data_IF_710487197052
#
_entry.id   IF_710487197052
#
_cell.length_a   1.000
_cell.length_b   1.000
_cell.length_c   1.000
_cell.angle_alpha   90.00
_cell.angle_beta   90.00
_cell.angle_gamma   90.00
#
_symmetry.space_group_name_H-M   'P 1'
#
loop_
_entity.id
_entity.type
_entity.pdbx_description
1 polymer ?
#
# COMPACT_ATOMS: atom_id res chain seq x y z
N UNK A 1 -27.40 36.68 5.90
CA UNK A 1 -26.30 37.09 5.75
C UNK A 1 -25.46 36.15 4.83
N UNK A 2 -25.59 36.26 3.73
CA UNK A 2 -25.52 35.06 2.54
C UNK A 2 -24.32 35.68 2.14
N UNK A 3 -23.32 36.94 1.82
CA UNK A 3 -22.41 37.32 1.03
C UNK A 3 -21.69 37.97 1.48
N UNK A 4 -21.07 37.63 2.69
CA UNK A 4 -19.61 38.10 3.34
C UNK A 4 -18.69 37.35 3.82
N UNK A 5 -18.96 35.94 3.70
CA UNK A 5 -17.91 34.67 3.68
C UNK A 5 -17.24 34.25 2.69
N UNK A 6 -17.63 34.22 1.74
CA UNK A 6 -17.14 34.37 0.15
C UNK A 6 -15.91 34.70 -0.36
N UNK A 7 -16.11 35.99 0.27
CA UNK A 7 -14.98 37.32 0.09
C UNK A 7 -13.67 36.78 1.13
N UNK A 8 -14.06 36.27 2.16
CA UNK A 8 -12.66 35.64 3.27
C UNK A 8 -12.31 34.55 2.70
N UNK A 9 -13.20 33.56 1.91
CA UNK A 9 -12.36 32.33 1.44
C UNK A 9 -11.73 32.50 -0.05
N UNK A 10 -12.00 33.79 -0.60
CA UNK A 10 -10.92 34.13 -1.70
C UNK A 10 -10.41 34.58 -1.01
N UNK A 11 -10.27 35.52 -0.34
CA UNK A 11 -9.23 36.33 0.21
C UNK A 11 -7.74 35.87 0.79
N UNK A 12 -8.23 34.46 1.53
CA UNK A 12 -7.50 33.73 2.09
C UNK A 12 -6.80 32.65 0.87
N UNK A 13 -7.42 32.78 -0.05
CA UNK A 13 -6.43 32.12 -1.62
C UNK A 13 -5.95 32.87 -1.88
N UNK A 14 -5.67 34.09 -2.21
CA UNK A 14 -5.41 35.54 -2.48
C UNK A 14 -4.35 35.89 -1.95
N UNK A 15 -4.63 35.86 -0.68
CA UNK A 15 -2.87 35.66 0.54
C UNK A 15 -2.35 34.85 0.48
N UNK A 16 -2.68 32.93 0.48
CA UNK A 16 -1.49 32.23 0.22
C UNK A 16 -1.37 32.10 -0.78
N UNK A 17 -1.89 32.80 -2.12
CA UNK A 17 -0.65 32.70 -3.42
C UNK A 17 -0.48 34.23 -3.69
N UNK A 18 -0.21 34.93 -3.07
CA UNK A 18 0.55 36.13 -2.97
C UNK A 18 1.41 36.04 -2.13
N UNK A 19 1.32 35.24 -0.92
CA UNK A 19 3.03 35.18 0.09
C UNK A 19 3.84 34.05 -0.46
N UNK A 20 2.96 33.32 -0.75
CA UNK A 20 3.83 31.72 -1.41
C UNK A 20 4.28 32.14 -2.75
N UNK A 21 3.34 32.61 -3.88
CA UNK A 21 4.18 33.06 -4.98
C UNK A 21 5.13 34.00 -5.21
N UNK A 22 5.50 34.80 -4.01
CA UNK A 22 6.25 35.68 -3.36
C UNK A 22 7.86 35.15 -3.10
N UNK A 23 7.97 33.58 -2.54
CA UNK A 23 8.35 33.15 -2.01
C UNK A 23 9.27 31.92 -3.11
N UNK A 24 11.24 32.47 -3.43
CA UNK A 24 11.43 31.59 -4.27
C UNK A 24 12.17 30.30 -3.65
N UNK A 25 11.52 29.59 -3.94
CA UNK A 25 11.78 28.34 -3.19
C UNK A 25 11.33 27.16 -4.27
N UNK A 26 12.28 26.18 -4.88
CA UNK A 26 11.02 25.02 -5.89
C UNK A 26 10.48 24.58 -5.08
N UNK A 27 8.93 24.31 -5.15
CA UNK A 27 8.48 24.02 -4.84
C UNK A 27 6.39 23.92 -5.14
N UNK A 28 6.01 23.65 -4.15
CA UNK A 28 4.40 23.72 -4.77
C UNK A 28 3.25 23.66 -3.14
N UNK A 29 2.17 24.36 -3.17
CA UNK A 29 1.26 24.88 -2.42
C UNK A 29 0.30 24.09 -2.68
N UNK A 30 -0.77 23.14 -2.46
CA UNK A 30 -1.95 22.80 -2.34
C UNK A 30 -2.75 23.59 -1.82
N UNK A 31 -3.80 23.80 -1.95
CA UNK A 31 -5.14 23.72 -1.15
C UNK A 31 -6.19 23.23 -2.00
N UNK A 32 -6.68 22.31 -0.75
CA UNK A 32 -8.26 21.55 -1.32
C UNK A 32 -8.85 22.21 0.04
N UNK A 33 -10.56 22.37 -0.75
CA UNK A 33 -11.39 22.90 0.02
C UNK A 33 -12.69 22.02 -0.33
N UNK A 34 -13.24 21.65 0.35
CA UNK A 34 -14.05 20.84 0.29
C UNK A 34 -15.71 21.26 0.81
N UNK A 35 -16.60 20.74 0.42
CA UNK A 35 -17.80 21.01 1.11
C UNK A 35 -18.88 20.02 1.24
N UNK A 36 -19.10 19.41 1.93
CA UNK A 36 -20.24 17.78 2.18
C UNK A 36 -21.40 18.74 2.19
N UNK A 37 -22.38 17.97 1.62
CA UNK A 37 -23.34 18.21 1.77
C UNK A 37 -24.33 16.97 3.05
N UNK A 38 -24.51 17.87 4.21
CA UNK A 38 -25.39 16.98 5.11
C UNK A 38 -26.92 16.93 4.75
N UNK A 39 -27.25 15.38 4.92
CA UNK A 39 -28.57 14.61 5.43
C UNK A 39 -29.50 15.30 5.79
N UNK A 40 -29.59 16.41 6.42
CA UNK A 40 -30.33 17.21 7.03
C UNK A 40 -30.63 18.70 6.19
N UNK A 41 -32.05 18.70 6.26
CA UNK A 41 -32.74 19.61 5.33
C UNK A 41 -32.04 20.88 6.38
N UNK A 42 -31.36 21.16 7.55
CA UNK A 42 -31.42 22.40 8.19
C UNK A 42 -29.32 22.81 8.35
N UNK A 43 -29.14 21.91 8.01
CA UNK A 43 -27.24 22.38 8.01
C UNK A 43 -27.54 23.43 7.33
N UNK A 44 -26.62 24.64 8.02
CA UNK A 44 -26.09 26.08 7.65
C UNK A 44 -25.07 25.70 6.98
N UNK A 45 -24.49 26.28 5.65
CA UNK A 45 -23.55 26.30 4.70
C UNK A 45 -22.14 26.32 5.15
N UNK A 46 -22.32 26.89 6.93
CA UNK A 46 -21.01 27.09 7.32
C UNK A 46 -20.42 25.80 8.68
N UNK A 47 -21.63 25.15 8.70
CA UNK A 47 -21.20 24.12 9.49
C UNK A 47 -20.41 22.46 8.62
N UNK A 48 -21.15 22.65 7.50
CA UNK A 48 -20.59 21.71 6.26
C UNK A 48 -18.80 21.96 6.02
N UNK A 49 -18.29 22.78 6.11
CA UNK A 49 -17.21 23.59 5.18
C UNK A 49 -15.74 22.66 5.69
N UNK A 50 -16.19 20.99 6.05
CA UNK A 50 -15.33 20.22 6.71
C UNK A 50 -13.84 19.64 6.60
N UNK A 51 -13.19 20.11 5.39
CA UNK A 51 -11.67 20.07 5.22
C UNK A 51 -10.93 21.38 4.22
N UNK A 52 -10.19 22.20 5.28
CA UNK A 52 -9.12 22.68 4.31
C UNK A 52 -7.67 22.11 4.59
N UNK A 53 -7.24 21.56 3.85
CA UNK A 53 -6.36 20.51 3.60
C UNK A 53 -5.00 21.76 3.13
N UNK A 54 -4.15 21.94 3.40
CA UNK A 54 -3.01 22.91 2.99
C UNK A 54 -1.89 21.63 2.78
N UNK A 55 -1.21 21.71 1.82
CA UNK A 55 0.23 20.79 1.93
C UNK A 55 1.12 21.20 1.28
N UNK A 56 2.19 21.65 1.73
CA UNK A 56 3.45 22.49 1.03
C UNK A 56 4.26 21.25 0.17
N UNK A 57 5.12 21.38 -0.78
CA UNK A 57 6.27 20.66 -1.31
C UNK A 57 7.32 21.19 -1.54
N UNK A 58 8.43 20.55 -1.03
CA UNK A 58 9.90 21.06 -1.30
C UNK A 58 10.83 20.49 -2.47
N UNK A 59 11.64 20.87 -3.15
CA UNK A 59 11.91 20.01 -4.47
C UNK A 59 13.74 20.82 -4.57
N UNK A 60 13.99 21.80 -3.68
CA UNK A 60 15.69 21.97 -3.26
C UNK A 60 16.55 20.89 -3.61
N UNK A 61 17.32 21.30 -4.49
CA UNK A 61 19.14 20.76 -3.89
C UNK A 61 19.42 20.63 -2.33
N UNK A 62 18.50 20.51 -1.52
CA UNK A 62 19.61 20.72 0.07
C UNK A 62 18.19 20.43 1.01
N UNK A 63 16.72 20.74 0.36
CA UNK A 63 15.38 20.87 1.77
C UNK A 63 14.25 20.01 0.56
N UNK A 64 13.46 18.79 0.89
CA UNK A 64 12.79 18.07 0.34
C UNK A 64 11.72 17.95 1.22
N UNK A 65 10.51 18.09 1.38
CA UNK A 65 9.66 17.85 2.00
C UNK A 65 8.18 17.92 2.31
N UNK A 66 7.27 17.49 2.92
CA UNK A 66 5.81 17.72 2.37
C UNK A 66 5.51 18.64 4.01
N UNK A 67 4.66 19.11 4.01
CA UNK A 67 3.88 19.22 5.65
C UNK A 67 2.16 19.40 5.14
N UNK A 68 1.42 18.71 5.92
CA UNK A 68 0.25 18.45 5.54
C UNK A 68 -1.18 18.46 6.88
N UNK A 69 -1.88 19.62 7.12
CA UNK A 69 -2.22 19.82 8.10
C UNK A 69 -3.99 20.05 7.55
N UNK A 70 -4.39 19.06 8.17
CA UNK A 70 -6.11 19.13 8.35
C UNK A 70 -6.60 19.64 9.61
N UNK A 71 -7.80 19.63 9.12
CA UNK A 71 -8.91 19.76 10.56
C UNK A 71 -9.49 18.67 10.96
N UNK A 72 -9.57 18.49 12.63
CA UNK A 72 -10.10 17.34 13.01
C UNK A 72 -11.87 17.41 13.17
N UNK A 73 -12.44 16.70 13.50
CA UNK A 73 -14.01 16.30 13.83
C UNK A 73 -14.59 17.96 15.15
N UNK A 74 -13.64 17.89 15.38
CA UNK A 74 -13.72 19.47 16.65
C UNK A 74 -13.20 20.49 15.85
N UNK A 75 -13.09 21.08 14.48
CA UNK A 75 -12.63 21.68 14.45
C UNK A 75 -11.00 22.59 14.34
N UNK A 76 -10.31 21.39 15.03
CA UNK A 76 -8.87 22.56 15.19
C UNK A 76 -7.35 21.84 14.40
N UNK A 77 -7.17 22.55 13.61
CA UNK A 77 -5.86 22.31 13.10
C UNK A 77 -5.14 21.25 13.32
N UNK A 78 -4.34 20.29 12.60
CA UNK A 78 -3.59 19.29 13.29
C UNK A 78 -2.67 18.91 12.11
N UNK A 79 -1.63 18.67 12.40
CA UNK A 79 -0.44 17.93 11.43
C UNK A 79 -0.80 16.56 11.06
N UNK A 80 -1.63 16.45 9.78
CA UNK A 80 -1.65 14.96 9.70
C UNK A 80 -0.52 14.13 8.79
N UNK A 81 0.42 14.53 8.70
CA UNK A 81 1.37 13.95 8.21
C UNK A 81 2.60 15.02 7.60
N UNK A 82 3.95 14.90 8.06
CA UNK A 82 4.96 15.84 7.51
C UNK A 82 6.25 15.39 7.30
N UNK A 83 6.78 15.43 6.31
CA UNK A 83 8.03 14.94 6.33
C UNK A 83 9.25 16.25 5.86
N UNK A 84 10.41 16.26 6.29
CA UNK A 84 11.61 17.18 6.14
C UNK A 84 13.06 16.83 5.78
N UNK A 85 13.53 16.17 4.66
CA UNK A 85 14.96 15.84 4.39
C UNK A 85 15.86 16.98 3.80
N UNK A 86 16.81 17.40 4.99
CA UNK A 86 18.02 17.93 4.39
C UNK A 86 18.99 16.77 4.04
N UNK A 87 19.20 17.34 2.54
CA UNK A 87 20.35 16.25 1.85
C UNK A 87 21.32 17.41 2.02
N UNK A 88 22.81 16.72 2.58
CA UNK A 88 23.84 17.29 2.72
C UNK A 88 24.98 16.32 1.82
N UNK A 89 25.88 16.24 1.75
CA UNK A 89 26.70 15.55 0.46
C UNK A 89 27.19 13.96 0.71
N UNK A 90 27.38 13.87 1.83
CA UNK A 90 26.90 12.32 2.57
C UNK A 90 26.03 11.60 3.57
N UNK A 91 25.00 12.73 3.78
CA UNK A 91 24.28 12.88 4.71
C UNK A 91 23.23 13.21 4.52
N UNK A 92 21.81 12.45 4.86
CA UNK A 92 20.64 13.51 5.46
C UNK A 92 19.94 12.85 6.20
N UNK A 93 19.44 14.28 6.89
CA UNK A 93 18.87 14.48 7.96
C UNK A 93 17.49 14.62 7.49
N UNK A 94 16.11 13.71 7.83
CA UNK A 94 14.75 13.64 7.41
C UNK A 94 13.86 13.44 9.23
N UNK A 95 12.98 14.69 8.91
CA UNK A 95 12.28 14.69 10.02
C UNK A 95 10.81 13.93 9.84
N UNK A 96 10.06 13.83 11.27
CA UNK A 96 8.57 13.11 10.69
C UNK A 96 7.90 13.68 12.05
N UNK A 97 6.61 13.95 11.50
CA UNK A 97 5.47 14.05 12.25
C UNK A 97 4.05 13.43 11.60
N UNK A 98 4.01 13.10 12.57
CA UNK A 98 2.35 11.81 12.10
C UNK A 98 2.88 11.10 10.64
N UNK A 99 4.39 10.27 10.75
CA UNK A 99 4.39 9.56 9.40
C UNK A 99 4.24 8.27 9.88
N UNK A 100 3.71 7.32 8.49
CA UNK A 100 3.33 5.98 8.82
C UNK A 100 4.35 5.83 7.84
N UNK A 101 5.60 6.31 7.53
CA UNK A 101 6.67 5.34 7.15
C UNK A 101 8.05 5.16 8.08
N UNK A 102 7.63 4.02 8.37
CA UNK A 102 9.56 3.69 9.13
C UNK A 102 9.85 2.06 8.25
N UNK A 103 10.40 2.54 6.93
CA UNK A 103 10.69 1.36 6.20
C UNK A 103 12.04 0.84 6.41
N UNK A 104 12.28 -0.51 6.90
CA UNK A 104 13.77 -1.09 6.52
C UNK A 104 13.89 -1.07 5.02
N UNK A 105 14.92 -1.22 4.49
CA UNK A 105 15.49 -1.37 2.84
C UNK A 105 16.21 -3.32 2.89
N UNK A 106 15.98 -4.29 3.89
CA UNK A 106 15.99 -5.36 4.36
C UNK A 106 15.00 -6.37 3.25
N UNK A 107 15.20 -7.48 3.33
CA UNK A 107 14.61 -8.39 2.10
C UNK A 107 13.56 -8.94 2.71
N UNK A 108 13.25 -9.02 4.09
CA UNK A 108 11.83 -9.39 4.27
C UNK A 108 11.17 -8.35 4.98
N UNK A 109 11.58 -7.10 4.36
CA UNK A 109 10.89 -6.05 4.92
C UNK A 109 10.66 -6.11 6.64
N UNK A 110 10.81 -6.74 7.18
CA UNK A 110 10.98 -7.66 8.55
C UNK A 110 9.89 -6.23 9.59
N UNK A 111 10.15 -5.19 9.44
CA UNK A 111 9.47 -3.84 9.44
C UNK A 111 8.40 -3.66 8.80
N UNK A 112 7.38 -4.07 9.11
CA UNK A 112 5.87 -3.57 8.35
C UNK A 112 5.50 -2.11 9.64
N UNK A 113 5.65 -0.72 8.90
CA UNK A 113 5.04 0.16 8.90
C UNK A 113 3.73 0.83 9.06
N UNK A 114 2.37 -0.35 8.43
CA UNK A 114 1.08 -0.57 9.07
C UNK A 114 1.21 -0.60 10.18
N UNK A 115 1.89 -1.94 10.75
CA UNK A 115 2.23 -2.59 12.34
C UNK A 115 2.30 -1.34 13.13
N UNK A 116 3.96 -0.80 12.90
CA UNK A 116 4.76 0.39 13.91
C UNK A 116 3.57 1.70 14.12
N UNK A 117 2.21 1.54 13.36
CA UNK A 117 1.44 3.29 13.32
C UNK A 117 2.11 4.54 12.88
N UNK A 118 1.23 5.26 13.05
CA UNK A 118 2.18 6.68 12.96
C UNK A 118 2.66 7.47 14.10
N UNK A 119 4.18 7.69 13.37
CA UNK A 119 5.01 8.39 14.58
C UNK A 119 6.09 9.76 14.26
N UNK A 120 5.87 10.24 15.24
CA UNK A 120 6.78 12.03 15.49
C UNK A 120 8.13 11.36 15.18
N UNK A 121 9.58 11.80 14.63
CA UNK A 121 10.82 11.40 14.99
C UNK A 121 11.75 11.99 13.62
N UNK A 122 12.89 11.68 14.00
CA UNK A 122 14.25 11.83 12.90
C UNK A 122 14.77 10.01 12.25
N UNK A 123 14.67 10.80 10.65
CA UNK A 123 15.71 9.63 10.54
C UNK A 123 16.93 10.35 9.86
N UNK A 124 18.23 9.53 10.26
CA UNK A 124 19.56 9.91 9.44
C UNK A 124 19.92 8.88 8.58
N UNK A 125 20.32 9.37 7.07
CA UNK A 125 20.80 8.45 6.17
C UNK A 125 22.28 8.97 6.39
N UNK A 126 23.24 8.31 6.31
CA UNK A 126 24.58 8.40 6.25
C UNK A 126 25.22 7.66 5.09
N UNK A 127 25.53 7.79 3.88
CA UNK A 127 26.97 7.24 2.91
C UNK A 127 28.56 7.37 3.88
N UNK A 128 28.84 6.17 4.19
CA UNK A 128 30.13 5.97 4.80
C UNK A 128 31.06 5.72 3.81
N UNK A 129 31.35 5.97 2.44
CA UNK A 129 31.89 5.75 1.25
C UNK A 129 32.44 4.02 1.63
N UNK A 130 33.52 3.58 1.54
CA UNK A 130 34.11 2.45 1.56
C UNK A 130 33.77 1.98 2.94
N UNK A 131 33.08 2.38 3.75
CA UNK A 131 32.39 2.08 4.90
C UNK A 131 30.91 1.57 5.16
N UNK A 132 30.63 1.49 3.75
CA UNK A 132 28.90 0.94 2.99
C UNK A 132 28.06 2.38 4.00
N UNK A 133 26.43 2.18 3.98
CA UNK A 133 25.39 3.29 4.14
C UNK A 133 24.81 2.78 5.47
N UNK A 134 24.56 3.25 6.41
CA UNK A 134 23.52 3.76 7.21
C UNK A 134 22.51 4.84 7.13
N UNK A 135 20.69 3.85 7.73
CA UNK A 135 19.97 4.50 8.34
C UNK A 135 19.72 3.93 9.52
N UNK A 136 19.48 5.31 10.03
CA UNK A 136 19.06 5.32 11.87
C UNK A 136 17.76 5.93 11.90
N UNK A 137 16.72 5.47 12.37
CA UNK A 137 15.43 6.09 12.52
C UNK A 137 15.26 6.05 14.52
N UNK A 138 15.13 7.18 15.00
CA UNK A 138 14.53 7.78 16.80
C UNK A 138 13.38 8.14 16.01
N UNK A 139 12.56 7.36 16.80
CA UNK A 139 11.31 7.69 16.59
C UNK A 139 10.05 7.68 17.68
N UNK A 140 9.05 8.45 18.28
CA UNK A 140 8.05 8.70 18.90
C UNK A 140 6.92 7.83 18.85
N UNK A 141 6.65 7.24 19.25
CA UNK A 141 5.39 6.58 19.54
C UNK A 141 4.40 6.91 20.66
N UNK A 142 3.59 7.58 20.40
CA UNK A 142 2.30 8.28 21.67
C UNK A 142 3.18 8.06 23.28
N UNK A 143 4.39 9.30 23.14
CA UNK A 143 5.75 8.91 24.81
C UNK A 143 6.30 8.01 24.26
N UNK A 144 6.76 7.25 23.92
CA UNK A 144 7.18 6.27 24.13
C UNK A 144 8.69 6.40 22.98
N UNK A 145 9.94 5.62 23.21
CA UNK A 145 11.06 5.59 22.20
C UNK A 145 11.18 4.52 20.79
N UNK A 146 11.12 4.36 19.92
CA UNK A 146 11.29 3.52 19.04
C UNK A 146 12.82 3.59 17.93
N UNK A 147 13.81 2.71 18.45
CA UNK A 147 14.76 3.00 17.59
C UNK A 147 15.45 2.11 16.75
N UNK A 148 15.81 2.53 15.16
CA UNK A 148 16.29 1.17 14.25
C UNK A 148 16.95 1.71 13.65
N UNK A 149 17.86 1.03 14.05
CA UNK A 149 19.81 1.08 12.49
C UNK A 149 19.29 -0.16 11.53
N UNK A 150 19.72 0.19 10.24
CA UNK A 150 19.59 -0.45 9.46
C UNK A 150 21.18 -0.25 8.94
N UNK A 151 22.16 -0.87 9.09
CA UNK A 151 23.61 -1.02 8.10
C UNK A 151 24.11 -1.67 7.22
N UNK A 152 23.94 -0.96 6.62
CA UNK A 152 24.94 -2.04 5.16
C UNK A 152 25.96 -1.62 5.03
N UNK A 153 26.80 -2.93 4.86
CA UNK A 153 28.33 -3.60 5.06
C UNK A 153 29.00 -3.27 3.59
N UNK A 154 30.02 -2.66 3.38
CA UNK A 154 30.80 -2.90 1.91
C UNK A 154 30.37 -3.88 1.42
N UNK A 155 30.37 -3.94 0.02
CA UNK A 155 30.35 -5.56 -0.62
C UNK A 155 32.14 -6.09 -0.21
N UNK A 156 32.24 -7.42 -0.05
CA UNK A 156 33.17 -8.00 0.45
C UNK A 156 32.85 -9.82 -0.71
N UNK A 157 34.19 -9.74 -1.60
CA UNK A 157 34.09 -10.75 -2.44
C UNK A 157 32.66 -10.96 -3.21
N UNK A 158 32.08 -10.38 -3.31
CA UNK A 158 30.37 -10.21 -4.02
C UNK A 158 29.66 -10.92 -2.94
N UNK A 159 29.85 -11.01 -1.55
CA UNK A 159 28.95 -10.88 -0.51
C UNK A 159 28.67 -9.27 -0.54
N UNK A 160 27.12 -9.01 -0.29
CA UNK A 160 26.07 -8.09 0.32
C UNK A 160 25.88 -8.65 1.87
N UNK A 161 25.93 -7.62 2.76
CA UNK A 161 25.11 -8.05 3.99
C UNK A 161 24.74 -6.91 4.70
N UNK A 162 23.92 -6.98 5.12
CA UNK A 162 23.08 -5.66 6.55
C UNK A 162 22.87 -6.31 7.87
N UNK A 163 22.76 -5.54 8.70
CA UNK A 163 22.84 -5.58 10.07
C UNK A 163 21.68 -4.70 10.48
N UNK A 164 20.58 -5.48 11.12
CA UNK A 164 19.43 -4.55 11.27
C UNK A 164 19.40 -4.46 12.96
N UNK A 165 19.27 -3.56 13.57
CA UNK A 165 18.63 -3.50 15.07
C UNK A 165 17.69 -2.34 15.61
N UNK A 166 16.99 -3.21 16.41
CA UNK A 166 15.57 -2.59 17.02
C UNK A 166 15.52 -2.32 18.35
N UNK A 167 15.53 -1.40 18.79
CA UNK A 167 15.21 -1.11 20.08
C UNK A 167 13.70 -0.80 20.30
N UNK A 168 12.74 -1.06 21.02
CA UNK A 168 11.56 -0.32 21.28
C UNK A 168 10.33 -0.74 22.52
N UNK A 169 10.50 0.56 23.59
CA UNK A 169 10.11 0.86 24.43
C UNK A 169 8.66 0.72 24.54
N UNK A 170 8.05 -0.42 25.26
CA UNK A 170 6.52 -0.32 25.12
C UNK A 170 5.86 0.78 26.15
N UNK A 171 6.52 0.83 27.50
CA UNK A 171 5.96 1.50 28.39
C UNK A 171 7.27 2.06 29.38
N UNK A 172 6.91 3.49 29.98
CA UNK A 172 7.36 4.29 31.09
C UNK A 172 8.15 3.30 32.56
N UNK A 173 7.66 2.05 32.15
CA UNK A 173 8.21 0.83 33.44
C UNK A 173 8.78 -0.10 32.68
N UNK A 174 9.98 -0.08 32.51
CA UNK A 174 10.81 -1.40 32.56
C UNK A 174 11.13 -2.35 31.07
N UNK A 175 9.36 -2.38 30.28
CA UNK A 175 10.19 -3.53 29.18
C UNK A 175 10.40 -2.95 27.92
N UNK A 176 10.95 -3.35 27.02
CA UNK A 176 11.47 -3.54 26.02
C UNK A 176 11.46 -4.68 24.88
N UNK A 177 11.20 -4.45 23.42
CA UNK A 177 11.70 -5.45 22.94
C UNK A 177 12.74 -4.88 21.93
N UNK A 178 13.51 -5.98 21.73
CA UNK A 178 14.98 -5.59 20.75
C UNK A 178 14.77 -6.51 19.70
N UNK A 179 15.12 -6.17 18.46
CA UNK A 179 15.33 -7.06 17.65
C UNK A 179 16.58 -7.29 16.76
N UNK A 180 17.71 -8.32 16.82
CA UNK A 180 18.62 -8.03 15.49
C UNK A 180 18.32 -8.84 14.35
N UNK A 181 18.70 -8.25 13.24
CA UNK A 181 18.55 -9.15 12.05
C UNK A 181 20.21 -9.00 11.40
N UNK A 182 20.32 -9.78 10.78
CA UNK A 182 22.00 -10.13 9.61
C UNK A 182 21.12 -10.44 8.67
N UNK A 183 21.13 -9.96 7.10
CA UNK A 183 21.18 -10.66 5.80
C UNK A 183 22.46 -10.70 4.87
N UNK A 184 22.30 -11.62 4.38
CA UNK A 184 23.00 -11.54 3.07
C UNK A 184 22.69 -12.15 1.56
N UNK A 185 23.66 -11.60 0.85
CA UNK A 185 23.00 -12.05 -0.79
C UNK A 185 24.34 -11.94 -1.44
N UNK A 186 24.99 -13.57 -1.91
CA UNK A 186 25.90 -14.02 -2.72
C UNK A 186 25.69 -14.44 -3.70
N UNK A 187 26.28 -12.66 -4.57
CA UNK A 187 25.96 -12.83 -5.98
C UNK A 187 27.07 -13.08 -6.80
N UNK A 188 28.72 -13.52 -5.99
CA UNK A 188 29.66 -14.31 -6.51
C UNK A 188 29.24 -15.56 -7.92
N UNK A 189 28.21 -16.30 -7.61
CA UNK A 189 28.39 -17.54 -8.41
C UNK A 189 27.03 -17.60 -9.74
N UNK A 190 27.17 -16.78 -10.98
CA UNK A 190 26.87 -16.97 -11.94
C UNK A 190 25.45 -17.58 -12.31
N UNK A 191 25.40 -18.88 -11.71
CA UNK A 191 24.09 -20.19 -11.67
C UNK A 191 23.03 -19.99 -10.54
N UNK A 192 23.76 -19.39 -9.27
CA UNK A 192 23.14 -19.85 -7.70
C UNK A 192 23.38 -19.03 -7.20
N UNK A 193 22.77 -18.22 -6.80
CA UNK A 193 22.99 -16.90 -6.07
C UNK A 193 22.11 -17.34 -4.16
N UNK A 194 22.93 -17.94 -3.56
CA UNK A 194 22.20 -18.01 -2.29
C UNK A 194 22.56 -16.85 -1.55
N UNK A 195 20.78 -16.52 -0.63
CA UNK A 195 20.19 -15.59 0.01
C UNK A 195 19.55 -15.74 1.62
N UNK A 196 19.99 -15.17 2.36
CA UNK A 196 19.06 -15.29 3.02
C UNK A 196 18.92 -13.99 4.68
N UNK A 197 18.49 -14.45 5.17
CA UNK A 197 18.84 -13.45 6.46
C UNK A 197 18.13 -14.22 7.70
N UNK A 198 18.50 -13.58 9.08
CA UNK A 198 17.94 -14.26 10.85
C UNK A 198 17.73 -13.08 11.29
N UNK A 199 16.84 -13.11 12.03
CA UNK A 199 16.29 -12.20 12.68
C UNK A 199 16.27 -13.00 14.43
N UNK A 200 16.71 -12.51 15.18
CA UNK A 200 16.32 -12.44 16.73
C UNK A 200 15.31 -11.51 17.45
N UNK A 201 14.73 -12.21 18.26
CA UNK A 201 13.97 -10.89 18.81
C UNK A 201 13.69 -11.51 20.36
N UNK A 202 14.12 -10.30 21.00
CA UNK A 202 13.81 -10.42 22.64
C UNK A 202 12.64 -9.34 23.48
N UNK A 203 11.63 -9.76 23.92
CA UNK A 203 11.38 -9.00 25.02
C UNK A 203 11.83 -9.29 25.88
N UNK A 204 12.02 -7.57 26.74
CA UNK A 204 13.04 -7.92 28.04
C UNK A 204 12.53 -6.68 28.93
N UNK A 205 13.08 -7.09 30.27
CA UNK A 205 13.00 -6.18 31.50
C UNK A 205 14.21 -5.47 31.39
N UNK A 206 14.24 -4.24 31.53
CA UNK A 206 15.35 -3.19 31.70
C UNK A 206 16.51 -3.74 33.21
N UNK A 207 15.70 -3.82 33.98
CA UNK A 207 16.43 -4.39 35.54
C UNK A 207 16.89 -5.55 35.14
N UNK A 208 16.25 -6.63 34.06
CA UNK A 208 16.86 -7.93 34.27
C UNK A 208 16.76 -8.71 32.98
N UNK A 209 17.84 -8.24 31.70
CA UNK A 209 18.11 -8.45 30.33
C UNK A 209 18.24 -9.62 30.46
N UNK A 210 17.37 -10.43 29.54
CA UNK A 210 18.00 -12.41 29.27
C UNK A 210 17.54 -12.43 27.92
N UNK A 211 18.88 -12.79 26.88
CA UNK A 211 19.29 -13.15 25.36
C UNK A 211 19.17 -14.60 25.54
N UNK A 212 18.20 -15.31 25.60
CA UNK A 212 17.74 -16.57 25.22
C UNK A 212 17.79 -16.38 23.66
N UNK A 213 18.05 -17.26 22.74
CA UNK A 213 17.22 -17.65 21.50
C UNK A 213 16.57 -18.54 21.23
N UNK A 214 16.87 -19.07 22.31
CA UNK A 214 15.24 -20.19 22.08
C UNK A 214 14.20 -19.89 21.90
N UNK A 215 13.78 -20.34 21.16
CA UNK A 215 12.56 -20.24 20.04
C UNK A 215 12.24 -18.82 19.68
N UNK A 216 12.78 -17.94 19.55
CA UNK A 216 12.69 -16.30 19.61
C UNK A 216 13.54 -15.98 18.27
N UNK A 217 13.39 -16.97 17.36
CA UNK A 217 14.20 -16.28 16.04
C UNK A 217 13.62 -16.52 14.89
N UNK A 218 14.03 -16.18 13.29
CA UNK A 218 13.79 -16.21 12.06
C UNK A 218 14.55 -16.50 11.34
N UNK A 219 14.36 -17.63 10.53
CA UNK A 219 15.17 -17.82 9.30
C UNK A 219 14.30 -17.55 8.38
N UNK A 220 15.47 -17.51 7.21
CA UNK A 220 14.60 -16.76 5.80
C UNK A 220 15.96 -16.99 5.00
N UNK A 221 15.97 -18.11 3.85
CA UNK A 221 16.96 -18.57 2.98
C UNK A 221 16.58 -19.09 1.80
N UNK A 222 17.40 -18.70 0.88
CA UNK A 222 17.04 -19.16 -0.39
C UNK A 222 18.16 -19.11 -1.41
N UNK A 223 18.08 -19.62 -2.86
CA UNK A 223 18.58 -19.39 -3.91
C UNK A 223 17.79 -19.29 -5.12
N UNK A 224 18.42 -18.35 -5.79
CA UNK A 224 17.78 -17.94 -7.12
C UNK A 224 18.85 -18.02 -8.17
N UNK A 225 18.72 -18.32 -9.13
CA UNK A 225 19.31 -18.23 -10.37
C UNK A 225 18.89 -18.63 -11.86
N UNK A 226 20.14 -18.60 -12.61
CA UNK A 226 19.72 -18.22 -14.02
C UNK A 226 20.13 -19.37 -15.13
N UNK A 227 19.78 -20.48 -15.46
CA UNK A 227 20.39 -21.57 -16.28
C UNK A 227 19.79 -21.98 -17.87
N UNK A 228 20.32 -20.84 -18.99
CA UNK A 228 20.02 -20.24 -19.89
C UNK A 228 18.82 -19.31 -19.79
N UNK A 229 17.53 -20.24 -20.40
CA UNK A 229 16.73 -19.31 -20.28
C UNK A 229 15.86 -20.01 -19.33
N UNK A 230 16.17 -20.37 -18.74
CA UNK A 230 15.40 -21.06 -17.08
C UNK A 230 15.86 -20.10 -16.30
N UNK A 231 14.51 -19.48 -15.54
CA UNK A 231 15.15 -18.54 -13.97
C UNK A 231 14.24 -19.60 -13.16
N UNK A 232 15.23 -19.31 -11.84
CA UNK A 232 14.51 -19.92 -10.55
C UNK A 232 14.58 -19.14 -9.08
N UNK A 233 13.70 -19.52 -8.21
CA UNK A 233 13.80 -18.65 -7.36
C UNK A 233 13.15 -19.49 -6.13
N UNK A 234 13.91 -20.03 -5.51
CA UNK A 234 13.28 -21.53 -3.90
C UNK A 234 14.00 -20.53 -2.71
N UNK A 235 12.91 -20.58 -1.78
CA UNK A 235 13.24 -19.79 -0.79
C UNK A 235 11.78 -20.17 0.21
N UNK A 236 13.18 -20.53 1.58
CA UNK A 236 12.09 -20.59 3.02
C UNK A 236 12.07 -19.77 3.96
N UNK A 237 11.07 -20.02 4.97
CA UNK A 237 11.06 -18.79 6.05
C UNK A 237 10.36 -19.75 7.25
N UNK A 238 11.28 -19.86 8.38
CA UNK A 238 10.91 -20.66 9.22
C UNK A 238 11.18 -19.57 10.31
N UNK A 239 9.78 -19.57 11.61
CA UNK A 239 9.50 -18.30 12.48
C UNK A 239 9.21 -19.30 13.90
N UNK A 240 9.82 -19.29 14.91
CA UNK A 240 10.17 -20.00 16.02
C UNK A 240 9.18 -19.32 16.27
N UNK A 241 8.48 -20.23 17.49
CA UNK A 241 7.15 -19.75 18.29
C UNK A 241 7.57 -18.62 19.31
N UNK A 242 7.77 -18.01 20.25
CA UNK A 242 8.29 -16.93 20.86
C UNK A 242 8.52 -15.47 19.82
N UNK A 243 8.98 -15.81 18.79
CA UNK A 243 9.15 -14.63 17.46
C UNK A 243 8.47 -13.74 18.16
N UNK A 244 8.87 -12.52 18.06
CA UNK A 244 8.05 -11.44 18.03
C UNK A 244 7.43 -10.71 17.06
N UNK A 245 6.01 -11.44 16.09
CA UNK A 245 5.96 -10.99 15.05
C UNK A 245 4.77 -9.10 15.02
N UNK A 246 5.32 -9.01 15.72
CA UNK A 246 4.77 -7.50 16.50
C UNK A 246 4.76 -6.46 15.01
N UNK A 247 5.95 -6.51 15.02
CA UNK A 247 6.55 -5.41 13.33
C UNK A 247 6.17 -5.95 12.25
N UNK A 248 6.48 -7.45 12.25
CA UNK A 248 6.24 -7.90 11.01
C UNK A 248 5.63 -8.12 10.24
N UNK A 249 5.81 -7.82 8.74
CA UNK A 249 4.44 -8.26 7.62
C UNK A 249 3.65 -9.73 8.03
N UNK A 250 2.49 -9.36 7.65
CA UNK A 250 1.55 -10.82 7.58
C UNK A 250 2.25 -12.42 6.41
N UNK A 251 2.33 -11.22 5.98
CA UNK A 251 3.10 -12.53 4.78
C UNK A 251 4.33 -13.17 5.18
N UNK A 252 4.93 -13.14 6.34
CA UNK A 252 6.37 -13.70 6.51
C UNK A 252 5.53 -15.50 7.02
N UNK A 253 4.39 -15.77 7.11
CA UNK A 253 3.88 -16.45 7.53
C UNK A 253 3.66 -17.37 6.17
N UNK A 254 4.06 -17.36 5.26
CA UNK A 254 4.74 -18.12 3.92
C UNK A 254 5.88 -18.70 4.05
N UNK A 255 5.89 -19.77 4.40
CA UNK A 255 7.07 -20.44 4.46
C UNK A 255 7.49 -21.24 3.45
N UNK A 256 7.44 -21.50 2.23
CA UNK A 256 7.81 -22.22 1.17
C UNK A 256 7.99 -21.69 -0.16
N UNK A 257 8.30 -21.07 -0.76
CA UNK A 257 8.10 -20.23 -2.31
C UNK A 257 8.92 -21.01 -2.92
N UNK A 258 8.39 -21.01 -4.05
CA UNK A 258 8.89 -21.79 -5.24
C UNK A 258 8.61 -20.70 -7.14
N UNK A 259 9.32 -20.49 -7.02
CA UNK A 259 9.50 -19.59 -8.81
C UNK A 259 9.92 -20.27 -9.88
N UNK A 260 9.63 -20.38 -10.50
CA UNK A 260 10.34 -20.89 -12.12
C UNK A 260 9.72 -20.26 -12.92
N UNK A 261 10.83 -19.99 -13.71
CA UNK A 261 10.24 -19.01 -15.50
C UNK A 261 10.79 -19.94 -16.47
N UNK A 262 10.64 -20.11 -17.93
CA UNK A 262 10.85 -20.40 -18.76
C UNK A 262 10.19 -19.84 -20.62
N UNK A 263 11.04 -19.13 -20.55
CA UNK A 263 10.25 -18.11 -21.72
C UNK A 263 8.88 -17.64 -21.33
N UNK A 264 7.88 -17.93 -21.70
CA UNK A 264 6.67 -16.95 -21.45
C UNK A 264 6.02 -17.50 -20.53
N UNK A 265 6.51 -18.48 -19.72
CA UNK A 265 5.70 -19.27 -18.65
C UNK A 265 6.19 -19.44 -17.47
N UNK A 266 5.73 -18.80 -16.74
CA UNK A 266 5.88 -18.86 -15.23
C UNK A 266 5.11 -19.73 -14.33
N UNK A 267 5.90 -20.39 -13.35
CA UNK A 267 5.24 -21.43 -12.47
C UNK A 267 5.83 -21.24 -10.69
N UNK A 268 4.57 -20.09 -10.25
CA UNK A 268 4.69 -20.01 -8.88
C UNK A 268 4.29 -20.66 -7.69
N UNK A 269 4.58 -21.45 -6.52
CA UNK A 269 4.42 -22.08 -5.57
C UNK A 269 4.60 -21.39 -4.09
N UNK A 270 3.63 -21.33 -3.23
CA UNK A 270 3.55 -21.08 -2.23
C UNK A 270 3.07 -21.67 -1.25
N UNK A 271 3.53 -22.42 -0.36
CA UNK A 271 3.23 -23.11 1.06
C UNK A 271 3.58 -22.42 2.37
N UNK A 272 2.27 -22.79 2.38
CA UNK A 272 1.79 -22.50 4.40
C UNK A 272 1.72 -23.10 4.84
N UNK A 273 2.83 -23.47 5.95
CA UNK A 273 2.93 -24.47 6.89
C UNK A 273 2.06 -23.17 7.90
N UNK A 274 2.41 -24.36 9.40
CA UNK A 274 2.35 -23.94 10.59
C UNK A 274 3.21 -24.64 11.63
N UNK A 275 4.36 -24.17 12.12
CA UNK A 275 5.61 -25.05 13.11
C UNK A 275 5.51 -25.00 14.26
N UNK A 276 4.36 -25.40 14.52
CA UNK A 276 3.95 -25.72 16.10
C UNK A 276 4.51 -26.99 16.73
N UNK A 277 3.77 -27.55 17.40
CA UNK A 277 4.66 -28.98 18.10
C UNK A 277 4.12 -30.19 17.25
N UNK A 278 3.14 -30.02 16.02
CA UNK A 278 2.89 -30.46 14.98
C UNK A 278 2.94 -29.92 13.81
N UNK A 279 4.09 -30.46 12.82
CA UNK A 279 3.85 -29.26 11.51
C UNK A 279 2.65 -29.81 10.72
N UNK A 280 1.97 -28.87 10.53
CA UNK A 280 0.87 -28.76 9.70
C UNK A 280 0.62 -27.72 8.55
N UNK A 281 0.29 -28.35 7.35
CA UNK A 281 -0.03 -27.39 6.06
C UNK A 281 -1.06 -27.22 5.73
N UNK A 282 -1.46 -25.57 5.63
CA UNK A 282 -2.55 -24.91 6.15
C UNK A 282 -3.10 -24.65 4.53
N UNK A 283 -1.84 -24.30 3.36
CA UNK A 283 -2.51 -23.76 2.45
C UNK A 283 -1.36 -23.85 0.91
N UNK A 284 -1.47 -24.54 -0.24
CA UNK A 284 -0.85 -24.27 -0.99
C UNK A 284 -1.11 -23.62 -2.22
N UNK A 285 -0.99 -22.74 -2.51
CA UNK A 285 -0.86 -21.64 -3.71
C UNK A 285 -0.41 -21.95 -4.63
N UNK A 286 -1.12 -21.90 -5.80
CA UNK A 286 0.16 -22.29 -7.09
C UNK A 286 -0.67 -20.96 -7.99
N UNK A 287 -0.06 -20.24 -8.78
CA UNK A 287 0.14 -19.92 -10.30
C UNK A 287 0.51 -20.11 -11.30
N UNK A 288 -0.02 -20.07 -12.68
CA UNK A 288 0.86 -20.72 -13.93
C UNK A 288 0.80 -19.49 -14.63
N UNK A 289 1.28 -18.82 -15.06
CA UNK A 289 1.46 -18.04 -16.35
C UNK A 289 1.94 -18.53 -17.28
N UNK A 290 0.90 -18.00 -18.64
CA UNK A 290 1.43 -18.61 -20.28
C UNK A 290 0.84 -17.46 -20.95
N UNK A 291 2.15 -17.09 -21.16
CA UNK A 291 1.51 -15.87 -22.40
C UNK A 291 0.56 -14.85 -21.47
N UNK A 292 -0.81 -14.74 -22.21
CA UNK A 292 -1.76 -14.07 -21.47
C UNK A 292 -2.46 -14.53 -20.66
N UNK A 293 -2.20 -15.72 -20.41
CA UNK A 293 -3.23 -16.60 -19.54
C UNK A 293 -2.64 -16.52 -17.80
N UNK A 294 -3.15 -16.49 -16.86
CA UNK A 294 -3.27 -16.94 -15.72
C UNK A 294 -3.98 -17.56 -14.64
N UNK A 295 -3.48 -18.66 -14.29
CA UNK A 295 -4.23 -19.84 -13.58
C UNK A 295 -3.61 -19.95 -12.37
N UNK A 296 -4.61 -19.57 -11.28
CA UNK A 296 -4.45 -19.61 -10.02
C UNK A 296 -5.10 -20.72 -9.62
N UNK A 297 -4.64 -21.87 -8.59
CA UNK A 297 -5.47 -22.99 -7.67
C UNK A 297 -4.95 -22.31 -6.49
N UNK A 298 -5.35 -22.57 -5.33
CA UNK A 298 -5.00 -22.46 -3.82
C UNK A 298 -5.52 -24.10 -3.32
N UNK A 299 -5.07 -24.95 -2.80
CA UNK A 299 -5.49 -26.40 -1.97
C UNK A 299 -5.86 -25.80 -0.69
N UNK A 300 -6.63 -25.50 0.16
CA UNK A 300 -6.91 -25.83 1.64
C UNK A 300 -6.84 -27.26 1.99
N UNK A 301 -5.98 -27.05 3.29
CA UNK A 301 -5.83 -28.20 3.96
C UNK A 301 -6.05 -28.54 5.26
N UNK A 302 -6.22 -29.48 6.25
CA UNK A 302 -6.53 -29.47 7.81
C UNK A 302 -5.46 -30.66 8.14
N UNK A 303 -4.16 -29.91 8.42
CA UNK A 303 -3.14 -30.89 8.83
C UNK A 303 -2.17 -31.55 7.72
N UNK A 304 -2.47 -32.60 6.82
CA UNK A 304 -1.86 -32.72 5.85
C UNK A 304 -2.02 -32.92 4.35
N UNK A 305 -1.43 -33.07 3.35
CA UNK A 305 -1.88 -33.15 2.05
C UNK A 305 -2.96 -33.92 1.89
N UNK A 306 -3.02 -35.25 2.77
CA UNK A 306 -4.25 -35.90 2.56
C UNK A 306 -5.43 -35.78 3.15
N UNK A 307 -5.83 -34.53 3.88
CA UNK A 307 -6.49 -33.66 4.65
C UNK A 307 -7.22 -32.83 3.96
N UNK A 308 -7.32 -32.71 2.14
CA UNK A 308 -7.32 -31.62 1.47
C UNK A 308 -9.36 -31.60 1.41
N UNK A 309 -9.41 -30.00 1.51
CA UNK A 309 -10.81 -29.40 2.20
C UNK A 309 -11.53 -28.73 0.95
N UNK A 310 -11.67 -28.95 0.63
CA UNK A 310 -12.29 -28.96 -0.94
C UNK A 310 -13.02 -27.59 -0.80
N UNK A 311 -13.75 -27.30 -0.01
CA UNK A 311 -14.55 -26.24 0.70
C UNK A 311 -13.74 -24.82 0.66
N UNK A 312 -12.82 -24.87 1.54
CA UNK A 312 -11.49 -23.69 1.59
C UNK A 312 -11.21 -23.68 0.62
N UNK A 313 -10.92 -24.08 -0.23
CA UNK A 313 -10.00 -24.34 -1.54
C UNK A 313 -10.50 -23.59 -2.95
N UNK A 314 -9.47 -22.97 -3.94
CA UNK A 314 -10.14 -21.47 -4.52
C UNK A 314 -9.29 -21.89 -5.73
N UNK A 315 -9.81 -21.36 -6.63
CA UNK A 315 -9.21 -21.38 -8.02
C UNK A 315 -9.80 -20.26 -9.13
N UNK A 316 -8.98 -19.69 -10.25
CA UNK A 316 -9.10 -19.03 -10.73
C UNK A 316 -8.33 -19.08 -12.11
N UNK A 317 -9.00 -18.33 -13.23
CA UNK A 317 -8.83 -18.24 -14.66
C UNK A 317 -8.58 -16.70 -14.91
N UNK A 318 -7.31 -15.95 -15.15
CA UNK A 318 -7.82 -14.44 -15.72
C UNK A 318 -7.09 -14.83 -17.27
N UNK A 319 -7.68 -13.89 -18.46
CA UNK A 319 -7.12 -13.98 -19.48
C UNK A 319 -6.90 -12.35 -19.97
N UNK A 320 -5.64 -11.67 -20.06
CA UNK A 320 -6.01 -10.84 -20.37
C UNK A 320 -4.83 -10.08 -21.74
N UNK A 321 -5.29 -9.56 -22.58
CA UNK A 321 -4.97 -8.91 -23.67
C UNK A 321 -5.21 -7.82 -24.16
N UNK A 322 -3.81 -7.16 -24.94
CA UNK A 322 -3.88 -5.82 -25.74
C UNK A 322 -4.11 -5.96 -26.90
N UNK A 323 -4.92 -5.42 -27.24
CA UNK A 323 -5.74 -4.76 -28.91
C UNK A 323 -4.95 -3.70 -29.33
N UNK A 324 -4.89 -3.97 -30.66
CA UNK A 324 -4.26 -2.51 -31.78
C UNK A 324 -5.78 -2.06 -32.14
N UNK A 325 -6.89 -2.01 -31.30
CA UNK A 325 -8.36 -1.53 -31.86
C UNK A 325 -7.98 -0.67 -31.27
N UNK A 326 -8.59 0.81 -31.87
CA UNK A 326 -8.82 2.35 -31.19
C UNK A 326 -10.10 2.82 -30.45
N UNK A 327 -10.75 1.51 -30.16
CA UNK A 327 -12.00 1.76 -29.36
C UNK A 327 -12.14 0.80 -27.93
N UNK A 328 -10.65 -0.30 -28.08
CA UNK A 328 -10.75 -1.38 -26.99
C UNK A 328 -9.30 -1.87 -26.96
N UNK A 329 -8.55 -1.27 -26.08
CA UNK A 329 -7.01 -1.31 -26.33
C UNK A 329 -6.43 -2.30 -25.49
N UNK A 330 -7.18 -2.74 -24.54
CA UNK A 330 -6.75 -4.26 -23.86
C UNK A 330 -8.26 -4.97 -22.90
N UNK A 331 -8.38 -5.89 -23.13
CA UNK A 331 -9.75 -6.49 -22.10
C UNK A 331 -8.82 -7.75 -21.10
N UNK A 332 -9.74 -7.57 -20.35
CA UNK A 332 -9.06 -8.82 -19.39
C UNK A 332 -10.60 -9.77 -18.91
N UNK A 333 -10.48 -11.06 -19.07
CA UNK A 333 -11.45 -11.87 -18.27
C UNK A 333 -11.07 -12.70 -17.40
N UNK A 334 -12.00 -12.78 -16.00
CA UNK A 334 -11.40 -13.69 -14.88
C UNK A 334 -12.83 -14.24 -14.53
N UNK A 335 -12.62 -16.05 -13.99
CA UNK A 335 -13.60 -16.53 -13.53
C UNK A 335 -12.95 -16.79 -12.50
N UNK A 336 -13.19 -16.87 -11.03
CA UNK A 336 -13.05 -17.34 -9.80
C UNK A 336 -14.17 -18.23 -8.72
N UNK A 337 -13.81 -18.84 -8.22
CA UNK A 337 -14.75 -19.80 -7.31
C UNK A 337 -13.94 -20.46 -6.16
N UNK A 338 -14.50 -20.49 -4.91
CA UNK A 338 -14.11 -21.40 -3.55
C UNK A 338 -14.88 -22.16 -3.66
N UNK A 339 -14.40 -23.30 -3.12
CA UNK A 339 -15.42 -24.45 -2.76
C UNK A 339 -15.89 -24.69 -4.32
N UNK A 340 -16.52 -25.75 -3.79
CA UNK A 340 -17.10 -26.96 -5.53
C UNK A 340 -18.82 -26.67 -5.46
N UNK A 341 -18.83 -27.56 -4.06
CA UNK A 341 -20.85 -27.11 -3.75
C UNK A 341 -21.10 -26.16 -3.19
N UNK A 342 -22.22 -25.73 -3.45
CA UNK A 342 -23.33 -24.49 -3.20
C UNK A 342 -24.59 -25.22 -3.15
N UNK A 343 -25.62 -24.88 -2.21
CA UNK A 343 -26.82 -25.09 -1.82
C UNK A 343 -27.39 -23.72 -2.74
N UNK A 344 -28.04 -24.62 -3.56
CA UNK A 344 -28.35 -23.81 -4.62
C UNK A 344 -30.12 -23.43 -4.54
N UNK A 345 -30.64 -23.88 -2.78
CA UNK A 345 -31.66 -23.35 -2.43
C UNK A 345 -31.65 -22.11 -1.47
N UNK A 346 -30.43 -21.73 -1.24
CA UNK A 346 -30.22 -20.56 -0.42
C UNK A 346 -29.16 -19.87 -0.90
N UNK A 347 -29.72 -18.52 -2.35
CA UNK A 347 -28.84 -18.00 -2.40
C UNK A 347 -27.77 -16.82 -2.03
N UNK A 348 -28.21 -16.94 -1.05
CA UNK A 348 -27.65 -16.00 0.36
C UNK A 348 -26.62 -16.97 0.53
N UNK A 349 -26.21 -18.09 0.73
CA UNK A 349 -25.06 -18.95 1.09
C UNK A 349 -24.06 -19.55 0.30
N UNK A 350 -24.25 -19.19 -0.62
CA UNK A 350 -23.60 -19.54 -2.05
C UNK A 350 -22.19 -19.34 -2.12
N UNK A 351 -21.05 -20.49 -1.79
CA UNK A 351 -19.34 -19.79 -1.52
C UNK A 351 -19.27 -19.17 -2.82
N UNK A 352 -17.91 -18.12 -2.30
CA UNK A 352 -17.40 -17.34 -3.19
C UNK A 352 -17.55 -17.66 -4.81
N UNK A 353 -17.75 -16.92 -5.58
CA UNK A 353 -17.46 -17.15 -7.00
C UNK A 353 -17.38 -15.83 -7.65
N UNK A 354 -16.89 -15.83 -8.58
CA UNK A 354 -16.51 -14.03 -9.20
C UNK A 354 -16.55 -14.42 -10.92
N UNK A 355 -17.65 -13.89 -11.90
CA UNK A 355 -17.11 -13.30 -12.90
C UNK A 355 -16.68 -12.14 -13.04
N UNK A 356 -15.58 -11.60 -13.67
CA UNK A 356 -14.89 -10.26 -13.86
C UNK A 356 -14.68 -10.36 -15.20
N UNK A 357 -15.15 -8.93 -15.66
CA UNK A 357 -14.51 -8.58 -17.40
C UNK A 357 -14.19 -6.75 -17.12
N UNK A 358 -13.52 -6.94 -18.07
CA UNK A 358 -12.64 -5.46 -17.69
C UNK A 358 -12.21 -4.82 -19.36
N UNK A 359 -12.07 -3.57 -19.52
CA UNK A 359 -11.83 -3.45 -20.64
C UNK A 359 -11.26 -1.49 -20.96
N UNK A 360 -9.97 -1.60 -21.39
CA UNK A 360 -10.08 -0.21 -21.61
C UNK A 360 -10.39 0.37 -23.08
N UNK A 361 -10.07 1.80 -23.20
CA UNK A 361 -10.43 2.02 -24.30
C UNK A 361 -10.01 3.53 -24.84
N UNK A 362 -9.82 4.05 -26.10
CA UNK A 362 -8.87 5.42 -26.20
C UNK A 362 -9.71 5.48 -27.82
N UNK A 363 -10.54 6.26 -27.82
CA UNK A 363 -11.42 6.71 -28.42
C UNK A 363 -11.65 7.99 -28.67
N UNK A 364 -11.26 8.85 -29.88
CA UNK A 364 -11.25 10.47 -30.16
C UNK A 364 -10.88 11.20 -28.75
N UNK A 365 -9.64 11.11 -28.75
CA UNK A 365 -8.82 11.40 -27.24
C UNK A 365 -9.83 11.38 -25.96
N UNK A 366 -11.01 10.55 -26.01
CA UNK A 366 -11.45 9.79 -24.91
C UNK A 366 -10.71 8.77 -24.34
N UNK A 367 -10.00 8.48 -22.99
CA UNK A 367 -9.36 7.44 -22.85
C UNK A 367 -10.70 6.72 -21.47
N UNK A 368 -10.36 6.06 -20.69
CA UNK A 368 -11.16 5.21 -19.99
C UNK A 368 -10.93 3.73 -19.74
N UNK A 369 -11.90 3.19 -18.78
CA UNK A 369 -11.83 1.97 -18.69
C UNK A 369 -13.49 1.84 -18.30
N UNK A 370 -13.98 0.23 -18.72
CA UNK A 370 -14.94 -0.21 -17.78
C UNK A 370 -15.66 -1.62 -17.45
N UNK A 371 -15.57 -1.61 -16.23
CA UNK A 371 -16.01 -3.14 -15.57
C UNK A 371 -17.02 -3.49 -15.37
N UNK A 372 -17.01 -4.42 -15.44
CA UNK A 372 -18.31 -5.99 -15.08
C UNK A 372 -17.83 -6.51 -13.96
N UNK A 373 -18.23 -7.06 -12.73
CA UNK A 373 -18.27 -8.22 -12.15
C UNK A 373 -19.69 -8.73 -12.09
N UNK A 374 -19.84 -10.26 -11.82
CA UNK A 374 -20.97 -10.84 -10.96
C UNK A 374 -20.79 -12.12 -10.12
N UNK A 375 -21.03 -11.41 -9.12
CA UNK A 375 -20.84 -13.29 -8.03
C UNK A 375 -20.67 -12.47 -6.66
N UNK A 376 -19.87 -13.43 -5.65
CA UNK A 376 -19.38 -12.83 -4.28
C UNK A 376 -18.53 -13.07 -3.90
N UNK A 377 -17.66 -11.91 -3.76
CA UNK A 377 -18.16 -10.64 -2.91
C UNK A 377 -17.74 -9.76 -4.35
N UNK A 378 -18.89 -9.21 -4.95
CA UNK A 378 -18.71 -8.21 -6.38
C UNK A 378 -17.65 -7.37 -5.91
N UNK A 379 -17.72 -6.64 -5.08
CA UNK A 379 -16.13 -5.79 -4.64
C UNK A 379 -15.33 -6.15 -3.60
N UNK A 380 -14.07 -6.26 -3.65
CA UNK A 380 -12.83 -6.59 -2.73
C UNK A 380 -13.07 -6.30 -0.93
N UNK A 381 -13.30 -4.70 -1.06
CA UNK A 381 -13.21 -4.50 0.30
C UNK A 381 -14.60 -4.10 0.63
N UNK A 382 -15.69 -3.56 0.30
CA UNK A 382 -16.93 -3.01 0.61
C UNK A 382 -17.99 -3.81 0.20
N UNK A 383 -18.21 -4.67 -0.77
CA UNK A 383 -19.71 -5.12 -1.15
C UNK A 383 -19.42 -6.95 -0.85
N UNK A 384 -19.32 -7.69 -0.11
CA UNK A 384 -19.16 -9.16 0.11
C UNK A 384 -20.57 -9.67 -0.10
N UNK A 385 -21.85 -9.10 -0.68
CA UNK A 385 -22.70 -10.42 -0.65
C UNK A 385 -22.90 -10.26 -2.76
N UNK A 386 -23.78 -11.26 -2.80
CA UNK A 386 -24.07 -11.63 -4.28
C UNK A 386 -24.92 -10.64 -4.84
N UNK A 387 -24.37 -10.21 -5.82
CA UNK A 387 -24.41 -9.04 -7.06
C UNK A 387 -23.96 -8.90 -8.21
N UNK A 388 -24.03 -7.73 -8.97
CA UNK A 388 -23.41 -7.16 -10.00
C UNK A 388 -22.75 -5.67 -10.19
N UNK A 389 -21.78 -5.49 -10.24
CA UNK A 389 -21.18 -4.43 -10.61
C UNK A 389 -20.72 -3.80 -11.98
N UNK A 390 -20.87 -2.13 -12.32
CA UNK A 390 -20.57 -1.82 -13.53
C UNK A 390 -20.15 -0.44 -13.19
N UNK A 391 -18.98 -0.66 -13.27
CA UNK A 391 -18.35 0.55 -13.32
C UNK A 391 -17.83 1.08 -14.70
N UNK A 392 -17.52 2.77 -15.23
CA UNK A 392 -17.03 3.12 -16.33
C UNK A 392 -16.30 4.52 -15.57
N UNK A 393 -15.18 4.67 -16.33
CA UNK A 393 -14.44 6.00 -16.34
C UNK A 393 -14.53 6.49 -17.55
N UNK A 394 -14.44 7.68 -17.55
CA UNK A 394 -13.84 8.66 -18.82
C UNK A 394 -12.99 9.57 -18.34
N UNK A 395 -12.04 10.22 -19.39
CA UNK A 395 -11.04 11.59 -19.30
C UNK A 395 -11.23 11.66 -20.26
N UNK A 396 -10.79 12.99 -20.79
CA UNK A 396 -10.01 13.66 -21.66
C UNK A 396 -9.42 14.88 -21.45
N UNK A 397 -8.27 15.44 -22.33
CA UNK A 397 -7.54 16.43 -21.95
C UNK A 397 -7.66 17.31 -23.43
N UNK A 398 -8.05 18.47 -22.82
CA UNK A 398 -8.32 19.64 -23.97
C UNK A 398 -7.41 20.89 -23.83
N UNK A 399 -6.15 21.18 -24.30
CA UNK A 399 -5.22 21.91 -24.17
C UNK A 399 -4.80 21.82 -22.70
N UNK A 400 -5.34 23.42 -22.26
CA UNK A 400 -5.04 23.68 -20.41
C UNK A 400 -6.33 23.21 -19.64
N UNK A 401 -7.46 22.08 -20.13
CA UNK A 401 -8.25 21.68 -19.16
C UNK A 401 -8.38 20.22 -19.57
N UNK A 402 -8.30 19.45 -18.19
CA UNK A 402 -8.61 18.23 -18.19
C UNK A 402 -10.02 17.78 -17.52
N UNK A 403 -10.84 17.01 -18.16
CA UNK A 403 -12.13 16.80 -17.68
C UNK A 403 -12.03 14.61 -17.47
N UNK A 404 -12.57 14.47 -16.11
CA UNK A 404 -12.66 13.05 -15.54
C UNK A 404 -14.03 12.89 -15.27
N UNK A 405 -14.75 11.92 -15.43
CA UNK A 405 -15.76 11.19 -14.77
C UNK A 405 -15.64 10.02 -14.29
N UNK A 406 -16.32 9.45 -12.91
CA UNK A 406 -16.51 7.65 -12.94
C UNK A 406 -17.38 7.26 -12.44
N UNK A 407 -18.36 6.63 -12.77
CA UNK A 407 -19.75 6.02 -12.41
C UNK A 407 -19.76 4.50 -11.68
N UNK A 408 -20.27 4.30 -10.67
CA UNK A 408 -20.07 2.69 -9.92
C UNK A 408 -21.79 2.49 -9.73
N UNK A 409 -22.20 0.96 -10.08
CA UNK A 409 -23.23 1.12 -9.46
C UNK A 409 -23.30 -0.59 -9.28
N UNK A 410 -23.51 -0.98 -8.36
CA UNK A 410 -23.59 -2.24 -7.44
C UNK A 410 -25.31 -2.20 -7.37
N UNK A 411 -25.52 -3.87 -7.82
CA UNK A 411 -26.67 -4.19 -7.91
C UNK A 411 -26.41 -5.59 -6.68
N UNK A 412 -27.11 -5.64 -5.73
CA UNK A 412 -27.11 -6.69 -4.61
C UNK A 412 -28.49 -7.45 -4.89
N UNK A 413 -28.47 -8.69 -3.92
CA UNK A 413 -30.04 -9.04 -3.65
C UNK A 413 -30.47 -8.11 -3.23
N UNK A 414 -29.90 -7.61 -1.96
CA UNK A 414 -30.68 -7.18 -0.46
C UNK A 414 -30.28 -5.44 -1.05
N UNK A 415 -29.64 -5.05 -1.33
CA UNK A 415 -29.55 -3.37 -1.20
C UNK A 415 -28.83 -2.81 -3.01
N UNK A 416 -28.73 -1.74 -2.75
CA UNK A 416 -28.40 -0.83 -4.10
C UNK A 416 -27.26 0.25 -4.23
N UNK A 417 -26.43 0.57 -4.91
CA UNK A 417 -25.58 1.55 -4.37
C UNK A 417 -25.01 2.03 -5.57
N UNK A 418 -25.28 3.15 -5.53
CA UNK A 418 -24.62 4.26 -6.75
C UNK A 418 -23.26 5.27 -6.78
N UNK A 419 -22.48 5.52 -6.67
CA UNK A 419 -21.34 6.41 -6.62
C UNK A 419 -20.92 6.50 -7.85
N UNK A 420 -20.83 8.23 -7.84
CA UNK A 420 -20.45 8.80 -9.31
C UNK A 420 -19.11 10.29 -9.10
N UNK A 421 -18.17 10.40 -9.52
CA UNK A 421 -17.26 11.87 -9.13
C UNK A 421 -17.49 12.09 -10.98
N UNK A 422 -17.07 13.40 -10.55
CA UNK A 422 -16.86 14.28 -12.01
C UNK A 422 -15.46 15.18 -11.60
N UNK A 423 -14.64 15.36 -12.12
CA UNK A 423 -13.46 16.69 -11.92
C UNK A 423 -13.01 17.34 -13.34
N UNK A 424 -12.96 18.83 -13.53
CA UNK A 424 -12.26 19.45 -14.46
C UNK A 424 -10.98 20.16 -13.87
N UNK A 425 -9.53 19.49 -14.13
CA UNK A 425 -8.86 20.39 -14.06
C UNK A 425 -8.32 21.39 -15.15
N UNK A 426 -8.03 22.35 -15.06
CA UNK A 426 -7.27 23.98 -15.68
C UNK A 426 -6.10 23.93 -15.33
N UNK A 427 -5.01 23.63 -16.07
CA UNK A 427 -3.17 24.27 -15.55
C UNK A 427 -3.52 25.19 -16.52
N UNK A 428 -2.74 26.44 -14.81
CA UNK A 428 -2.40 27.45 -15.40
C UNK A 428 -0.48 27.00 -15.59
N UNK A 429 0.46 28.15 -15.75
CA UNK A 429 1.67 28.20 -16.29
C UNK A 429 2.64 27.24 -14.87
N UNK A 430 2.28 27.75 -13.84
CA UNK A 430 2.28 27.45 -12.82
C UNK A 430 1.72 26.83 -11.58
N UNK A 431 0.98 26.15 -12.18
CA UNK A 431 0.22 24.81 -10.78
C UNK A 431 -1.68 24.39 -12.11
N UNK A 432 -1.86 24.23 -11.24
CA UNK A 432 -3.78 23.93 -11.80
C UNK A 432 -4.69 24.07 -10.50
N UNK A 433 -5.58 24.35 -11.31
CA UNK A 433 -7.05 24.49 -10.23
C UNK A 433 -8.26 23.50 -10.68
N UNK A 434 -8.51 22.65 -9.85
CA UNK A 434 -9.31 21.51 -10.02
C UNK A 434 -10.52 21.69 -9.40
N UNK A 435 -12.03 21.46 -10.10
CA UNK A 435 -13.18 21.39 -9.43
C UNK A 435 -13.52 20.39 -9.28
N UNK A 436 -14.52 19.46 -8.37
CA UNK A 436 -14.86 18.01 -8.11
C UNK A 436 -15.99 17.77 -7.64
N UNK A 437 -16.40 16.91 -8.02
CA UNK A 437 -18.39 16.42 -7.61
C UNK A 437 -17.97 14.94 -7.12
N UNK A 438 -17.97 14.70 -6.28
CA UNK A 438 -18.15 13.29 -5.22
C UNK A 438 -16.85 13.15 -4.25
N UNK A 439 -16.91 12.38 -3.79
CA UNK A 439 -15.28 11.74 -2.77
C UNK A 439 -14.53 11.47 -3.84
N UNK A 440 -14.65 10.32 -4.92
CA UNK A 440 -14.08 9.78 -5.80
C UNK A 440 -13.08 8.74 -5.21
N UNK A 441 -13.74 8.13 -4.22
CA UNK A 441 -12.87 6.89 -3.21
C UNK A 441 -14.23 6.00 -3.40
N UNK A 442 -14.14 5.08 -4.50
CA UNK A 442 -15.39 4.44 -4.77
C UNK A 442 -14.99 2.81 -4.12
N UNK A 443 -13.64 2.68 -3.45
CA UNK A 443 -13.26 1.68 -2.92
C UNK A 443 -13.70 1.44 -1.73
N UNK A 444 -13.63 2.20 -1.15
CA UNK A 444 -14.02 2.60 0.10
C UNK A 444 -15.58 3.00 0.64
N UNK A 445 -15.78 3.62 -0.50
CA UNK A 445 -17.11 4.15 -0.41
C UNK A 445 -18.59 3.53 -1.53
N UNK A 446 -19.77 3.16 -0.63
CA UNK A 446 -20.84 2.43 -1.64
C UNK A 446 -21.53 3.03 -1.88
N UNK A 447 -21.78 4.60 -1.47
CA UNK A 447 -22.49 5.90 -1.50
C UNK A 447 -22.14 7.33 -2.27
N UNK A 448 -22.72 7.41 -3.02
CA UNK A 448 -22.25 8.56 -3.71
C UNK A 448 -22.55 9.83 -2.19
N UNK A 449 -21.32 10.20 -1.85
CA UNK A 449 -21.01 11.29 -1.29
C UNK A 449 -21.17 12.36 -1.81
N UNK A 450 -22.67 13.25 -1.58
CA UNK A 450 -22.54 14.69 -1.95
C UNK A 450 -21.86 15.46 -1.26
N UNK A 451 -20.50 16.37 -2.77
CA UNK A 451 -19.46 16.49 -2.39
C UNK A 451 -19.49 17.10 -3.18
N UNK A 452 -19.03 18.82 -2.72
CA UNK A 452 -18.36 19.86 -4.37
C UNK A 452 -16.95 20.09 -3.60
N UNK A 453 -15.60 19.69 -4.28
CA UNK A 453 -14.61 20.93 -3.72
C UNK A 453 -13.92 21.41 -4.84
N UNK A 454 -12.71 22.47 -3.97
CA UNK A 454 -11.62 22.69 -4.89
C UNK A 454 -10.45 22.81 -4.80
N UNK A 455 -9.51 21.97 -5.33
CA UNK A 455 -8.04 21.75 -5.13
C UNK A 455 -7.19 22.80 -6.34
N UNK A 456 -6.08 23.29 -4.95
CA UNK A 456 -5.70 24.78 -6.19
C UNK A 456 -4.28 24.18 -6.21
N UNK A 457 -3.25 24.05 -6.61
CA UNK A 457 -2.15 23.54 -6.66
C UNK A 457 -1.05 24.55 -7.43
N UNK A 458 -0.33 25.38 -6.76
CA UNK A 458 0.70 25.96 -7.26
C UNK A 458 2.23 25.85 -6.92
N UNK A 459 3.14 25.92 -8.25
CA UNK A 459 4.11 25.82 -8.33
C UNK A 459 4.87 26.70 -8.16
N UNK A 460 6.21 27.17 -7.10
CA UNK A 460 6.78 28.43 -6.88
C UNK A 460 8.89 28.50 -7.06
#
# INVERSE_FOLDING_TARGET
>A
MRNKKTPLIFLMIVIATIFFGSINLNGSVELNLNYDYSDEEDASFYDNFNKADLYFKFFGEGLRGEFNLNKDSSDQLWVSSSEFTYELENLDLTTYWNRKSVSTDDWLKIINNEKVGSVNGLKLYADLDNFGNMNFYAVDKSGYLFNLLYYRLPELGGVNSSVLYLKDYKNESLDYNEMMGFDFNVGTFEGVKPYGEVVVSYQQDVETPSYSIEDNYLLFGGVRGELGEFEYNFNTTYISDNFYKGYSPNSLMENIYLESSYNDIRLTNKLELDFGTETYIDRLRTNLYIDNLELYVSGDFDGTFSDFVMDGSEMSITYSQDLSIPFLTSYKASIYKRGWEDDWSEITSYKPFRLYLEGNYDLFDFKGNIKYAFGNPVSEESFQSLGELYYADISRNFDQFSAMAKVQYIQGIIEKYFTAYGEITYYVPKGNIKFYIGNGDFDNVLSFKKQIGVTTTFNF
#
